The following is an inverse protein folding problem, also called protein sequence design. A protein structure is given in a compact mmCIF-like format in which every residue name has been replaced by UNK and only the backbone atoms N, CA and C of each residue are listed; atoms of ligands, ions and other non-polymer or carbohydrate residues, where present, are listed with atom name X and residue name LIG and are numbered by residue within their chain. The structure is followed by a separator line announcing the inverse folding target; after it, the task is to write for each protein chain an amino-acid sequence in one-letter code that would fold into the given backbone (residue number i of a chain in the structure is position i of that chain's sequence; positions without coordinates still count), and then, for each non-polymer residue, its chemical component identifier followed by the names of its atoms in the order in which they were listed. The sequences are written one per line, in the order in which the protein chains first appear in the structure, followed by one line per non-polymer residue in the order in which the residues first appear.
data_IF_950374694479
#
_entry.id   IF_950374694479
#
_cell.length_a   1.000
_cell.length_b   1.000
_cell.length_c   1.000
_cell.angle_alpha   90.00
_cell.angle_beta   90.00
_cell.angle_gamma   90.00
#
_symmetry.space_group_name_H-M   'P 1'
#
loop_
_entity.id
_entity.type
_entity.pdbx_description
1 polymer ?
#
# COMPACT_ATOMS: atom_id res chain seq x y z
N UNK A 1 -1.72 -23.32 17.43
CA UNK A 1 -0.52 -23.14 15.86
C UNK A 1 -0.49 -21.82 15.87
N UNK A 2 0.83 -21.84 15.58
CA UNK A 2 1.34 -20.30 15.56
C UNK A 2 1.93 -19.83 14.38
N UNK A 3 1.91 -18.68 14.25
CA UNK A 3 2.37 -17.82 13.10
C UNK A 3 4.11 -18.10 12.71
N UNK A 4 4.60 -18.37 11.38
CA UNK A 4 6.06 -18.73 11.11
C UNK A 4 6.77 -17.24 10.79
N UNK A 5 5.72 -16.32 10.30
CA UNK A 5 6.31 -14.65 10.08
C UNK A 5 4.70 -14.24 10.12
N UNK A 6 4.71 -12.77 10.40
CA UNK A 6 3.80 -12.11 10.46
C UNK A 6 4.42 -10.64 10.00
N UNK A 7 4.00 -10.01 9.12
CA UNK A 7 3.97 -8.79 8.63
C UNK A 7 3.01 -7.89 9.20
N UNK A 8 3.47 -6.47 9.45
CA UNK A 8 2.42 -5.22 10.12
C UNK A 8 2.86 -4.47 9.42
N UNK A 9 1.95 -3.46 8.83
CA UNK A 9 2.30 -2.23 7.92
C UNK A 9 0.69 -1.28 8.46
N UNK A 10 1.30 -0.22 8.26
CA UNK A 10 0.13 0.99 8.99
C UNK A 10 0.08 2.09 7.65
N UNK A 11 -1.48 2.20 6.88
CA UNK A 11 -1.42 3.53 6.09
C UNK A 11 -2.75 4.25 6.56
N UNK A 12 -2.55 5.56 5.69
CA UNK A 12 -3.41 6.74 6.24
C UNK A 12 -4.45 7.19 5.19
N UNK A 13 -5.69 6.44 4.76
CA UNK A 13 -6.21 7.00 3.96
C UNK A 13 -5.83 6.78 2.33
N UNK A 14 -6.34 6.44 1.43
CA UNK A 14 -6.22 6.68 -0.05
C UNK A 14 -5.50 7.70 -0.74
N UNK A 15 -5.47 9.01 0.03
CA UNK A 15 -4.13 10.11 -0.33
C UNK A 15 -3.55 9.98 1.12
N UNK A 16 -2.38 9.37 0.98
CA UNK A 16 -1.50 9.09 1.99
C UNK A 16 0.27 8.09 1.86
N UNK A 17 -0.09 7.87 3.23
CA UNK A 17 1.18 6.48 3.04
C UNK A 17 0.98 5.68 3.60
N UNK A 18 1.54 4.30 2.98
CA UNK A 18 1.36 3.12 3.70
C UNK A 18 3.07 2.89 4.29
N UNK A 19 3.18 2.51 5.22
CA UNK A 19 4.56 2.04 5.76
C UNK A 19 4.49 0.51 6.34
N UNK A 20 5.41 -0.06 6.06
CA UNK A 20 5.64 -1.18 7.27
C UNK A 20 6.38 -1.23 8.45
N UNK A 21 6.49 -1.70 9.05
CA UNK A 21 6.75 -1.56 10.83
C UNK A 21 8.47 -2.17 10.35
N UNK A 22 8.83 -2.59 9.43
CA UNK A 22 10.38 -2.61 9.41
C UNK A 22 10.92 -1.92 7.79
N UNK A 23 10.23 -0.72 7.79
CA UNK A 23 10.41 -0.17 6.91
C UNK A 23 10.60 -0.36 5.39
N UNK A 24 10.35 -1.85 4.92
CA UNK A 24 11.04 -2.06 4.14
C UNK A 24 10.08 -1.79 2.47
N UNK A 25 8.81 -1.11 2.97
CA UNK A 25 7.71 -0.60 2.35
C UNK A 25 7.58 0.55 2.86
N UNK A 26 7.64 1.79 1.87
CA UNK A 26 7.64 3.07 2.21
C UNK A 26 6.84 3.85 0.89
N UNK A 27 5.62 3.39 0.94
CA UNK A 27 4.42 4.15 -0.19
C UNK A 27 4.32 4.75 -0.29
N UNK A 28 4.05 6.11 -1.05
CA UNK A 28 2.97 7.04 -1.31
C UNK A 28 1.39 6.59 -2.20
N UNK A 29 1.01 6.64 -1.52
CA UNK A 29 -0.34 6.44 -1.59
C UNK A 29 -1.28 7.13 -2.47
N UNK A 30 -1.74 7.58 -3.57
CA UNK A 30 -2.34 8.17 -4.71
C UNK A 30 -3.91 7.50 -5.24
N UNK A 31 -5.17 8.16 -5.38
CA UNK A 31 -6.35 8.36 -6.07
C UNK A 31 -5.52 8.14 -7.82
N UNK A 32 -6.09 7.07 -8.13
CA UNK A 32 -5.78 7.11 -10.09
C UNK A 32 -6.52 8.17 -10.93
N UNK A 33 -5.99 8.88 -11.97
CA UNK A 33 -6.12 9.73 -12.81
C UNK A 33 -8.18 9.34 -13.42
N UNK A 34 -8.36 7.82 -13.31
CA UNK A 34 -9.44 6.84 -13.88
C UNK A 34 -10.54 7.21 -12.45
N UNK A 35 -9.77 7.40 -11.17
CA UNK A 35 -10.95 7.82 -10.17
C UNK A 35 -11.40 9.52 -9.97
N UNK A 36 -9.91 10.64 -10.68
CA UNK A 36 -10.26 11.82 -10.42
C UNK A 36 -8.81 12.14 -9.66
N UNK A 37 -7.75 11.27 -9.52
CA UNK A 37 -6.69 11.88 -8.35
C UNK A 37 -5.73 12.58 -9.41
N UNK A 38 -4.07 12.63 -8.46
CA UNK A 38 -3.43 13.13 -9.68
C UNK A 38 -2.29 11.95 -9.76
N UNK A 39 -2.69 10.49 -9.21
CA UNK A 39 -2.31 9.23 -9.75
C UNK A 39 -0.61 9.43 -9.52
N UNK A 40 -0.13 10.56 -8.12
CA UNK A 40 1.56 10.61 -7.84
C UNK A 40 1.88 9.28 -6.62
N UNK A 41 1.32 8.32 -6.56
CA UNK A 41 1.18 7.47 -6.12
C UNK A 41 0.98 5.98 -5.91
N UNK A 42 1.22 4.74 -5.69
CA UNK A 42 0.23 4.05 -5.95
C UNK A 42 -1.07 3.65 -5.48
N UNK A 43 -1.58 2.30 -5.42
CA UNK A 43 -2.77 2.66 -5.14
C UNK A 43 -3.25 0.63 -4.50
N UNK A 44 -4.52 0.90 -3.54
CA UNK A 44 -4.53 -0.46 -2.92
C UNK A 44 -4.59 -1.95 -3.79
N UNK A 45 -5.35 -1.42 -4.87
CA UNK A 45 -5.28 -2.45 -6.28
C UNK A 45 -4.56 -2.65 -6.83
N UNK A 46 -3.14 -1.62 -7.05
CA UNK A 46 -1.86 -1.99 -7.78
C UNK A 46 -1.23 -3.21 -6.62
N UNK A 47 -1.05 -2.72 -5.68
CA UNK A 47 -0.31 -3.92 -4.74
C UNK A 47 -0.94 -4.97 -4.39
N UNK A 48 -2.42 -4.88 -4.45
CA UNK A 48 -3.31 -6.20 -4.20
C UNK A 48 -2.96 -6.88 -5.77
N UNK A 49 -2.30 -6.51 -6.67
CA UNK A 49 -2.21 -7.24 -7.83
C UNK A 49 -0.91 -7.62 -7.96
N UNK A 50 -0.03 -6.52 -7.87
CA UNK A 50 1.30 -7.04 -7.20
C UNK A 50 1.74 -8.55 -6.37
N UNK A 51 1.18 -7.98 -5.09
CA UNK A 51 1.04 -9.18 -4.10
C UNK A 51 0.90 -10.68 -4.77
N UNK A 52 -0.39 -11.10 -5.85
CA UNK A 52 -0.66 -12.33 -6.49
C UNK A 52 0.01 -12.70 -7.48
N UNK A 53 0.10 -11.88 -8.23
CA UNK A 53 1.06 -11.97 -9.73
C UNK A 53 2.17 -13.24 -9.08
#
# INVERSE_FOLDING_TARGET
MDAIYTAVATANGREGRAVSSDGQLDLGLAMPPALGGDGKGTNPEQLFAAGYA
#
